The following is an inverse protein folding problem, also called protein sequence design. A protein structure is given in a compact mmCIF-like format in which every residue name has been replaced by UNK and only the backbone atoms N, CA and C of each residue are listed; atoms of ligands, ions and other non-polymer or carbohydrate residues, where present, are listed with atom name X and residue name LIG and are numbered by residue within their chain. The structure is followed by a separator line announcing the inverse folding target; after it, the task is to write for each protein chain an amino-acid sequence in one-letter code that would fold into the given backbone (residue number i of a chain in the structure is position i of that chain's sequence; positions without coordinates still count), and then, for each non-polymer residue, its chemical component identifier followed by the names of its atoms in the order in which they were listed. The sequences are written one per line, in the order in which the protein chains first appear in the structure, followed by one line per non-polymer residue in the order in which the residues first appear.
data_IF_622500658710
#
_entry.id   IF_622500658710
#
_cell.length_a   1.000
_cell.length_b   1.000
_cell.length_c   1.000
_cell.angle_alpha   90.00
_cell.angle_beta   90.00
_cell.angle_gamma   90.00
#
_symmetry.space_group_name_H-M   'P 1'
#
loop_
_entity.id
_entity.type
_entity.pdbx_description
1 polymer ?
#
# COMPACT_ATOMS: atom_id res chain seq x y z
N UNK A 1 5.27 -29.74 -3.78
CA UNK A 1 4.39 -28.33 -3.55
C UNK A 1 4.02 -28.68 -1.93
N UNK A 2 4.82 -27.53 -1.48
CA UNK A 2 4.51 -27.74 0.18
C UNK A 2 3.21 -26.71 0.58
N UNK A 3 2.51 -27.21 0.60
CA UNK A 3 1.22 -26.89 1.57
C UNK A 3 1.39 -25.25 2.44
N UNK A 4 1.01 -24.08 2.19
CA UNK A 4 0.72 -23.03 3.34
C UNK A 4 0.16 -23.38 4.32
N UNK A 5 0.85 -23.38 5.59
CA UNK A 5 -0.06 -23.57 7.02
C UNK A 5 -0.17 -22.13 7.34
N UNK A 6 -1.30 -21.92 8.18
CA UNK A 6 -2.05 -20.67 8.88
C UNK A 6 -1.27 -20.10 10.21
N UNK A 7 -0.46 -19.48 10.04
CA UNK A 7 0.40 -18.68 11.17
C UNK A 7 -0.15 -18.89 12.33
N UNK A 8 -1.64 -19.01 12.87
CA UNK A 8 -2.25 -18.83 14.07
C UNK A 8 -2.34 -20.15 14.74
N UNK A 9 -3.51 -21.45 13.54
CA UNK A 9 -3.55 -22.48 14.06
C UNK A 9 -3.18 -23.25 13.30
N UNK A 10 -1.90 -23.60 12.68
CA UNK A 10 -1.00 -24.31 11.90
C UNK A 10 -2.18 -24.87 10.48
N UNK A 11 -3.35 -24.92 10.86
CA UNK A 11 -4.34 -26.10 10.15
C UNK A 11 -3.68 -25.06 8.44
N UNK A 12 -3.96 -26.07 7.43
CA UNK A 12 -3.96 -25.86 6.11
C UNK A 12 -4.50 -24.89 5.11
N UNK A 13 -3.72 -23.79 4.73
CA UNK A 13 -4.54 -22.77 4.03
C UNK A 13 -5.37 -23.33 2.75
N UNK A 14 -6.15 -22.72 2.41
CA UNK A 14 -6.74 -23.06 1.00
C UNK A 14 -7.04 -22.03 0.05
N UNK A 15 -6.90 -21.72 -1.12
CA UNK A 15 -7.36 -20.62 -1.86
C UNK A 15 -8.82 -21.06 -2.12
N UNK A 16 -9.70 -19.89 -1.54
CA UNK A 16 -10.91 -19.82 -2.51
C UNK A 16 -10.71 -19.19 -3.14
N UNK A 17 -11.21 -19.53 -4.29
CA UNK A 17 -11.51 -18.80 -5.82
C UNK A 17 -12.59 -18.12 -5.83
N UNK A 18 -12.34 -16.91 -7.04
CA UNK A 18 -13.28 -15.92 -6.97
C UNK A 18 -13.55 -16.08 -8.49
N UNK A 19 -14.80 -16.33 -8.88
CA UNK A 19 -15.17 -16.49 -10.47
C UNK A 19 -15.45 -14.95 -11.08
N UNK A 20 -15.33 -13.92 -10.23
CA UNK A 20 -15.55 -12.42 -10.52
C UNK A 20 -14.23 -12.51 -10.97
N UNK A 21 -13.85 -12.51 -11.83
CA UNK A 21 -12.60 -11.99 -12.40
C UNK A 21 -12.54 -10.90 -13.78
N UNK A 22 -13.23 -11.03 -13.88
CA UNK A 22 -13.46 -9.93 -15.29
C UNK A 22 -13.52 -8.45 -14.95
N UNK A 23 -12.51 -8.07 -15.03
CA UNK A 23 -12.41 -6.62 -14.95
C UNK A 23 -11.64 -6.21 -16.28
N UNK A 24 -12.16 -5.70 -17.52
CA UNK A 24 -11.79 -4.93 -19.05
C UNK A 24 -11.59 -3.63 -18.73
N UNK A 25 -10.87 -2.60 -19.70
CA UNK A 25 -10.98 -1.40 -19.17
C UNK A 25 -12.18 -1.36 -20.93
N UNK A 26 -13.28 -0.61 -20.99
CA UNK A 26 -13.88 -0.42 -21.94
C UNK A 26 -13.99 0.57 -22.68
N UNK A 27 -12.90 1.88 -22.10
CA UNK A 27 -12.72 3.19 -22.60
C UNK A 27 -11.54 4.15 -22.36
N UNK A 28 -10.59 4.33 -22.85
CA UNK A 28 -9.96 5.52 -22.38
C UNK A 28 -10.05 7.09 -22.74
N UNK A 29 -10.67 8.22 -21.89
CA UNK A 29 -10.42 8.95 -21.89
C UNK A 29 -9.44 10.07 -21.70
N UNK A 30 -8.45 10.52 -22.50
CA UNK A 30 -7.47 11.35 -22.03
C UNK A 30 -6.51 10.91 -21.41
N UNK A 31 -6.57 11.21 -19.44
CA UNK A 31 -5.98 10.86 -18.14
C UNK A 31 -7.08 9.42 -17.70
N UNK A 32 -8.21 9.00 -18.07
CA UNK A 32 -9.03 8.49 -17.21
C UNK A 32 -9.58 6.76 -18.52
N UNK A 33 -10.06 6.15 -17.62
CA UNK A 33 -10.26 4.64 -18.13
C UNK A 33 -11.69 4.13 -17.43
N UNK A 34 -12.48 3.65 -17.95
CA UNK A 34 -14.02 2.94 -17.69
C UNK A 34 -13.77 1.42 -17.57
N UNK A 35 -13.43 0.83 -16.24
CA UNK A 35 -12.95 -0.03 -16.16
C UNK A 35 -14.62 -0.63 -16.02
N UNK A 36 -15.18 -1.84 -16.54
CA UNK A 36 -16.58 -2.89 -15.57
C UNK A 36 -15.86 -3.56 -15.24
N UNK A 37 -16.37 -3.96 -14.04
CA UNK A 37 -16.68 -5.33 -13.42
C UNK A 37 -17.79 -6.03 -13.34
N UNK A 38 -18.07 -7.38 -14.01
CA UNK A 38 -18.92 -8.40 -14.04
C UNK A 38 -18.97 -8.90 -12.55
N UNK A 39 -20.18 -9.88 -12.52
CA UNK A 39 -20.37 -10.84 -10.70
C UNK A 39 -20.37 -10.36 -10.07
N UNK A 40 -20.87 -10.96 -8.56
CA UNK A 40 -20.91 -10.51 -7.50
C UNK A 40 -19.72 -11.39 -6.44
N UNK A 41 -19.18 -10.78 -5.67
CA UNK A 41 -18.08 -11.22 -4.95
C UNK A 41 -18.82 -12.16 -3.83
N UNK A 42 -18.82 -13.44 -3.58
CA UNK A 42 -19.37 -14.49 -2.56
C UNK A 42 -18.47 -15.01 -1.35
N UNK A 43 -17.41 -14.38 -1.80
CA UNK A 43 -16.17 -14.79 -0.64
C UNK A 43 -16.19 -13.84 0.07
N UNK A 44 -15.28 -13.66 1.46
CA UNK A 44 -15.13 -12.82 2.31
C UNK A 44 -13.62 -12.21 1.51
N UNK A 45 -13.42 -10.71 1.63
CA UNK A 45 -12.93 -9.16 1.56
C UNK A 45 -11.41 -9.80 2.17
N UNK A 46 -10.62 -10.28 1.51
CA UNK A 46 -9.02 -10.36 1.59
C UNK A 46 -8.62 -9.08 2.13
N UNK A 47 -7.74 -9.31 3.51
CA UNK A 47 -7.12 -8.50 3.97
C UNK A 47 -5.92 -7.67 3.04
N UNK A 48 -6.36 -6.55 2.71
CA UNK A 48 -5.65 -5.88 1.97
C UNK A 48 -4.14 -5.52 2.34
N UNK A 49 -3.03 -5.68 1.70
CA UNK A 49 -2.05 -5.35 2.11
C UNK A 49 -1.50 -4.02 1.71
N UNK A 50 -2.28 -3.32 0.55
CA UNK A 50 -2.08 -2.23 0.21
C UNK A 50 -2.89 -0.77 0.79
N UNK A 51 -2.24 0.30 0.82
CA UNK A 51 -3.27 1.71 1.24
C UNK A 51 -4.06 2.06 0.96
N UNK A 52 -5.29 2.13 1.06
CA UNK A 52 -6.37 3.14 0.11
C UNK A 52 -5.59 4.25 -0.44
N UNK A 53 -6.37 4.66 -1.10
CA UNK A 53 -6.23 6.19 -1.90
C UNK A 53 -5.87 7.08 -0.73
N UNK A 54 -6.90 7.28 0.06
CA UNK A 54 -6.76 8.58 0.69
C UNK A 54 -5.46 7.97 2.00
N UNK A 55 -4.94 7.14 2.29
CA UNK A 55 -3.87 6.95 3.13
C UNK A 55 -2.44 6.90 2.09
N UNK A 56 -2.52 6.51 1.05
CA UNK A 56 -1.25 6.88 0.06
C UNK A 56 -1.57 8.61 -0.16
N UNK A 57 -2.81 9.29 -0.28
CA UNK A 57 -2.40 10.99 -0.14
C UNK A 57 -2.09 11.24 0.89
N UNK A 58 -2.37 10.69 1.90
CA UNK A 58 -1.81 11.25 3.57
C UNK A 58 -0.42 11.32 3.58
N UNK A 59 -0.22 10.14 3.03
CA UNK A 59 1.60 9.55 2.93
C UNK A 59 2.17 10.56 2.19
N UNK A 60 1.88 10.85 1.07
CA UNK A 60 2.20 11.88 0.00
C UNK A 60 2.40 13.20 0.87
N UNK A 61 1.25 13.72 1.54
CA UNK A 61 1.36 14.84 2.03
C UNK A 61 2.79 15.32 3.11
N UNK A 62 2.50 14.31 4.12
CA UNK A 62 3.50 14.26 5.34
C UNK A 62 5.13 14.09 4.37
N UNK A 63 5.06 13.18 3.25
CA UNK A 63 6.22 12.72 2.54
C UNK A 63 6.81 14.28 1.73
N UNK A 64 5.97 15.16 1.13
CA UNK A 64 6.12 16.69 0.77
C UNK A 64 6.38 17.28 1.51
N UNK A 65 5.84 17.27 2.52
CA UNK A 65 6.12 18.53 4.07
C UNK A 65 7.83 18.06 5.02
N UNK A 66 8.32 16.96 4.22
CA UNK A 66 9.66 16.39 5.12
C UNK A 66 9.84 15.52 4.00
N UNK A 67 10.84 15.80 2.90
CA UNK A 67 11.11 14.58 2.09
C UNK A 67 12.43 14.25 2.57
N UNK A 68 13.57 14.83 3.70
CA UNK A 68 14.20 14.21 4.05
C UNK A 68 14.47 13.12 4.79
N UNK A 69 12.83 12.90 5.82
CA UNK A 69 12.47 11.97 6.20
C UNK A 69 12.31 10.55 5.79
N UNK A 70 13.49 9.40 6.90
CA UNK A 70 13.40 8.29 6.58
C UNK A 70 12.48 7.50 6.46
N UNK A 71 12.14 6.20 6.01
CA UNK A 71 10.77 5.40 6.24
C UNK A 71 10.90 4.92 7.52
N UNK A 72 12.02 4.59 8.50
CA UNK A 72 11.95 4.58 9.72
C UNK A 72 11.92 5.82 10.77
N UNK A 73 12.45 6.95 10.31
CA UNK A 73 11.66 8.44 10.94
C UNK A 73 9.77 8.81 11.08
N UNK A 74 9.69 8.30 9.61
CA UNK A 74 8.14 8.29 9.42
C UNK A 74 7.08 7.78 10.19
N UNK A 75 7.62 6.43 10.35
CA UNK A 75 7.12 4.89 10.92
C UNK A 75 7.51 5.16 12.43
N UNK A 76 8.15 5.97 13.39
CA UNK A 76 8.53 6.16 14.46
C UNK A 76 8.63 7.33 14.30
N UNK A 77 7.80 7.78 15.44
CA UNK A 77 7.84 9.19 15.61
C UNK A 77 9.25 9.82 16.06
N UNK A 78 9.81 10.97 15.73
CA UNK A 78 10.96 11.05 16.43
C UNK A 78 10.87 12.08 18.09
N UNK A 79 11.66 11.37 19.00
CA UNK A 79 11.45 12.08 20.78
C UNK A 79 11.58 13.68 20.34
N UNK A 80 10.55 13.79 20.93
CA UNK A 80 10.43 15.68 21.20
C UNK A 80 9.77 16.22 19.78
N UNK A 81 8.98 15.62 19.29
CA UNK A 81 8.39 16.37 17.96
C UNK A 81 7.09 15.65 17.87
N UNK A 82 6.24 16.40 17.68
CA UNK A 82 4.72 16.71 17.34
C UNK A 82 4.26 15.59 16.32
N UNK A 83 5.45 14.63 15.68
CA UNK A 83 5.55 14.31 14.80
C UNK A 83 4.70 12.82 14.55
N UNK A 84 3.33 12.78 14.03
CA UNK A 84 2.56 11.52 14.27
C UNK A 84 2.76 10.28 13.38
N UNK A 85 3.21 9.18 14.12
CA UNK A 85 3.36 7.74 13.39
C UNK A 85 2.39 7.87 11.75
N UNK A 86 2.90 7.40 10.61
CA UNK A 86 2.00 7.22 9.40
C UNK A 86 1.54 6.01 9.51
N UNK A 87 1.51 5.13 10.63
CA UNK A 87 0.89 3.85 11.37
C UNK A 87 -0.43 4.04 11.27
N UNK A 88 -0.55 5.10 11.92
CA UNK A 88 -2.14 5.72 11.98
C UNK A 88 -2.91 6.07 10.68
N UNK A 89 -2.54 6.01 9.26
CA UNK A 89 -2.72 6.61 8.33
C UNK A 89 -3.59 5.01 7.48
N UNK A 90 -2.81 4.21 7.89
CA UNK A 90 -3.18 2.44 7.26
C UNK A 90 -2.34 1.41 7.95
N UNK A 91 -2.61 0.30 7.97
CA UNK A 91 -2.40 -1.15 8.43
C UNK A 91 -0.97 -1.48 7.52
N UNK A 92 -0.84 -1.09 6.38
CA UNK A 92 -0.01 -1.22 5.15
C UNK A 92 1.34 -0.40 5.78
N UNK A 93 1.33 0.56 6.25
CA UNK A 93 2.28 1.50 6.53
C UNK A 93 3.06 1.30 7.98
N UNK A 94 2.82 -0.02 8.39
CA UNK A 94 3.70 -0.69 9.82
C UNK A 94 4.88 -1.27 9.56
N UNK A 95 4.87 -1.76 7.72
CA UNK A 95 6.05 -2.97 7.62
C UNK A 95 7.10 -1.73 6.87
N UNK A 96 8.21 -1.40 7.41
CA UNK A 96 9.58 -0.11 7.31
C UNK A 96 9.22 -0.23 5.59
N UNK A 97 10.11 -1.44 4.95
CA UNK A 97 10.18 -1.59 4.24
C UNK A 97 9.10 -1.51 3.10
N UNK A 98 7.95 -1.92 3.20
CA UNK A 98 6.72 -1.31 2.17
C UNK A 98 6.28 0.21 2.60
N UNK A 99 7.04 0.50 3.11
CA UNK A 99 6.84 2.10 3.67
C UNK A 99 8.01 2.95 2.63
N UNK A 100 9.14 2.35 2.90
CA UNK A 100 10.09 2.68 2.56
C UNK A 100 10.20 2.86 0.27
N UNK A 101 9.10 1.64 0.19
CA UNK A 101 8.62 1.19 -1.39
C UNK A 101 7.84 2.51 -1.84
N UNK A 102 6.81 2.74 -1.25
CA UNK A 102 6.10 3.88 -1.59
C UNK A 102 6.38 5.61 -1.22
N UNK A 103 7.39 5.73 -0.58
CA UNK A 103 8.40 7.07 0.10
C UNK A 103 9.00 6.92 -1.12
N UNK A 104 9.92 6.10 -1.79
CA UNK A 104 10.79 5.96 -2.67
C UNK A 104 9.77 6.19 -4.32
N UNK A 105 8.77 5.96 -4.04
CA UNK A 105 7.99 6.32 -5.20
C UNK A 105 7.20 7.22 -5.38
N UNK A 106 7.10 8.19 -4.36
CA UNK A 106 6.50 9.75 -3.88
C UNK A 106 7.62 10.77 -4.40
N UNK A 107 8.47 10.35 -3.74
CA UNK A 107 10.10 10.85 -3.87
C UNK A 107 10.53 11.24 -5.49
N UNK A 108 10.26 9.67 -6.20
CA UNK A 108 10.21 9.95 -7.57
C UNK A 108 9.77 10.64 -8.71
N UNK A 109 8.38 10.66 -8.06
CA UNK A 109 6.67 11.15 -9.02
C UNK A 109 7.61 12.85 -8.50
N UNK A 110 8.00 13.49 -7.73
CA UNK A 110 8.35 14.63 -6.99
C UNK A 110 9.66 14.86 -7.86
N UNK A 111 10.47 14.17 -8.41
CA UNK A 111 11.76 14.56 -9.29
C UNK A 111 12.59 14.51 -8.56
N UNK A 112 12.63 14.03 -7.37
CA UNK A 112 13.50 14.18 -5.81
C UNK A 112 14.35 13.04 -5.80
N UNK A 113 15.56 12.70 -6.17
CA UNK A 113 16.42 11.96 -6.47
C UNK A 113 17.44 11.91 -5.07
N UNK A 114 16.84 10.50 -3.83
CA UNK A 114 17.37 10.75 -2.72
C UNK A 114 19.44 10.28 -2.57
N UNK A 115 20.00 10.70 -2.20
CA UNK A 115 21.49 10.33 -2.18
C UNK A 115 21.51 8.92 -1.57
N UNK A 116 22.06 7.72 -2.36
CA UNK A 116 22.29 6.42 -1.60
C UNK A 116 21.81 5.09 -1.99
N UNK A 117 21.22 5.02 -3.27
CA UNK A 117 20.97 3.88 -3.58
C UNK A 117 21.12 3.67 -4.89
N UNK A 118 22.54 2.78 -5.40
CA UNK A 118 23.26 2.07 -5.63
C UNK A 118 23.14 0.35 -5.25
#
# INVERSE_FOLDING_TARGET
MSCCRCPVCSMELRHHPCECAIMWVQHFVKDRCIIIHDGNHEHKIPHVKKPDHYGKQALKDIVMAAPRRTAQQLLVPTPGTNAESVRRLSSSFVNRDRLGYFRRSILKEMGITMPGNV
#
